data_IF_772358252622
#
_entry.id   IF_772358252622
#
_cell.length_a   1.000
_cell.length_b   1.000
_cell.length_c   1.000
_cell.angle_alpha   90.00
_cell.angle_beta   90.00
_cell.angle_gamma   90.00
#
_symmetry.space_group_name_H-M   'P 1'
#
loop_
_entity.id
_entity.type
_entity.pdbx_description
1 polymer ?
#
# COMPACT_ATOMS: atom_id res chain seq x y z
N UNK A 1 3.75 -14.43 -18.98
CA UNK A 1 3.41 -13.39 -17.97
C UNK A 1 2.76 -13.67 -16.95
N UNK A 2 3.54 -13.89 -15.70
CA UNK A 2 2.99 -14.34 -14.44
C UNK A 2 2.51 -13.08 -13.46
N UNK A 3 1.71 -12.90 -12.82
CA UNK A 3 1.56 -11.66 -11.82
C UNK A 3 1.58 -12.72 -10.45
N UNK A 4 2.37 -11.18 -9.46
CA UNK A 4 2.53 -11.63 -8.40
C UNK A 4 1.58 -11.11 -6.91
N UNK A 5 1.06 -12.33 -6.87
CA UNK A 5 0.36 -11.88 -5.68
C UNK A 5 0.74 -12.11 -4.78
N UNK A 6 0.69 -10.73 -3.28
CA UNK A 6 0.85 -10.87 -2.03
C UNK A 6 -0.38 -10.68 -1.25
N UNK A 7 -0.52 -11.19 0.21
CA UNK A 7 -1.31 -10.62 1.22
C UNK A 7 -0.22 -10.46 2.31
N UNK A 8 -1.09 -9.60 2.70
CA UNK A 8 -0.38 -8.41 3.89
C UNK A 8 -1.31 -8.54 4.98
N UNK A 9 -1.30 -8.60 6.33
CA UNK A 9 -2.45 -8.20 7.93
C UNK A 9 -1.89 -7.84 8.95
N UNK A 10 -1.76 -6.86 8.99
CA UNK A 10 -1.44 -5.98 9.94
C UNK A 10 -2.75 -5.53 11.36
N UNK A 11 -2.11 -6.00 12.48
CA UNK A 11 -3.36 -5.78 13.29
C UNK A 11 -2.53 -4.95 14.51
N UNK A 12 -3.48 -4.20 14.61
CA UNK A 12 -2.67 -2.55 15.76
C UNK A 12 -3.96 -2.70 16.80
N UNK A 13 -3.27 -2.25 18.10
CA UNK A 13 -3.86 -2.12 19.33
C UNK A 13 -3.42 -0.41 19.98
N UNK A 14 -4.69 0.33 19.14
CA UNK A 14 -4.31 1.74 19.18
C UNK A 14 -5.63 2.40 19.14
N UNK A 15 -6.36 2.96 20.19
CA UNK A 15 -6.71 3.84 20.48
C UNK A 15 -6.02 5.08 20.75
N UNK A 16 -5.93 6.40 19.84
CA UNK A 16 -5.67 7.91 20.57
C UNK A 16 -6.60 7.88 21.88
N UNK A 17 -6.95 7.07 22.41
CA UNK A 17 -7.37 7.25 23.77
C UNK A 17 -7.20 6.36 24.66
N UNK A 18 -6.57 4.56 23.95
CA UNK A 18 -5.96 3.76 24.80
C UNK A 18 -6.95 2.92 25.29
N UNK A 19 -8.38 2.34 24.28
CA UNK A 19 -9.45 1.82 25.04
C UNK A 19 -9.23 0.94 23.71
N UNK A 20 -8.74 -0.13 24.09
CA UNK A 20 -8.50 -1.78 23.63
C UNK A 20 -9.37 -2.47 22.83
N UNK A 21 -9.21 -1.74 21.11
CA UNK A 21 -10.33 -1.90 20.06
C UNK A 21 -9.28 -2.61 19.24
N UNK A 22 -9.29 -4.11 18.50
CA UNK A 22 -8.32 -4.36 17.81
C UNK A 22 -8.75 -4.15 16.52
N UNK A 23 -7.98 -3.18 15.65
CA UNK A 23 -7.36 -2.72 14.77
C UNK A 23 -6.80 -3.62 13.38
N UNK A 24 -8.03 -4.29 12.66
CA UNK A 24 -7.40 -5.07 11.23
C UNK A 24 -7.65 -4.68 10.45
N UNK A 25 -6.25 -4.71 9.64
CA UNK A 25 -5.81 -4.36 7.97
C UNK A 25 -5.32 -4.72 7.43
N UNK A 26 -6.30 -5.65 5.88
CA UNK A 26 -5.48 -6.86 5.44
C UNK A 26 -5.71 -5.92 3.88
N UNK A 27 -4.32 -6.37 3.21
CA UNK A 27 -3.93 -5.79 1.97
C UNK A 27 -4.02 -6.96 1.34
N UNK A 28 -5.12 -7.25 -0.11
CA UNK A 28 -4.66 -8.13 -1.25
C UNK A 28 -4.20 -7.39 -2.48
N UNK A 29 -2.74 -7.66 -3.05
CA UNK A 29 -1.66 -6.69 -3.97
C UNK A 29 -1.70 -8.13 -5.27
N UNK A 30 -1.56 -7.18 -6.25
CA UNK A 30 -0.85 -8.21 -7.66
C UNK A 30 0.11 -7.11 -8.19
N UNK A 31 1.15 -7.59 -8.41
CA UNK A 31 2.16 -6.79 -9.40
C UNK A 31 3.00 -7.95 -10.65
N UNK A 32 3.24 -7.03 -11.73
CA UNK A 32 3.93 -7.95 -12.26
C UNK A 32 5.03 -6.98 -13.02
N UNK A 33 6.21 -7.72 -13.12
CA UNK A 33 7.58 -6.95 -13.26
C UNK A 33 7.63 -7.10 -14.89
N UNK A 34 8.01 -5.88 -15.31
CA UNK A 34 8.61 -6.36 -16.87
C UNK A 34 9.63 -5.47 -16.99
N UNK A 35 10.67 -6.46 -17.94
CA UNK A 35 11.93 -5.87 -18.36
C UNK A 35 11.80 -5.45 -19.05
N UNK A 36 11.45 -3.71 -19.07
CA UNK A 36 11.57 -3.02 -20.70
C UNK A 36 13.01 -2.69 -21.35
N UNK A 37 14.04 -2.76 -21.09
CA UNK A 37 15.43 -2.90 -21.00
C UNK A 37 16.44 -3.42 -20.11
N UNK A 38 17.53 -3.92 -20.21
CA UNK A 38 18.63 -4.11 -19.59
C UNK A 38 18.84 -3.88 -18.63
N UNK A 39 19.13 -3.83 -17.59
CA UNK A 39 18.90 -3.10 -16.27
C UNK A 39 18.11 -2.69 -15.49
N UNK A 40 16.56 -2.21 -16.03
CA UNK A 40 15.81 -1.53 -15.95
C UNK A 40 14.20 -2.56 -15.57
N UNK A 41 13.77 -2.94 -14.17
CA UNK A 41 12.34 -3.03 -13.96
C UNK A 41 11.65 -2.20 -13.67
N UNK A 42 10.08 -2.59 -14.18
CA UNK A 42 9.17 -1.60 -14.55
C UNK A 42 7.81 -2.40 -13.64
N UNK A 43 7.41 -2.65 -12.68
CA UNK A 43 6.67 -3.18 -11.25
C UNK A 43 5.35 -2.23 -11.59
N UNK A 44 4.48 -2.44 -12.50
CA UNK A 44 2.71 -1.88 -11.95
C UNK A 44 2.14 -2.68 -10.72
N UNK A 45 1.12 -2.01 -10.21
CA UNK A 45 0.79 -3.27 -9.27
C UNK A 45 -0.53 -2.67 -8.72
N UNK A 46 -1.23 -3.68 -8.02
CA UNK A 46 -3.57 -2.93 -7.74
C UNK A 46 -3.43 -3.77 -6.49
N UNK A 47 -3.97 -3.07 -5.27
CA UNK A 47 -3.96 -3.56 -4.40
C UNK A 47 -5.46 -3.15 -3.88
N UNK A 48 -6.44 -4.14 -3.28
CA UNK A 48 -7.41 -3.91 -2.38
C UNK A 48 -7.56 -4.21 -0.79
N UNK A 49 -7.91 -2.68 -0.42
CA UNK A 49 -7.26 -2.85 1.37
C UNK A 49 -8.82 -3.09 1.93
N UNK A 50 -8.63 -3.65 2.76
CA UNK A 50 -9.87 -4.12 3.88
C UNK A 50 -9.53 -4.18 5.23
N UNK A 51 -10.40 -3.22 6.20
CA UNK A 51 -10.62 -3.33 7.41
C UNK A 51 -11.51 -3.74 8.30
N UNK A 52 -11.22 -3.83 9.51
CA UNK A 52 -12.48 -3.89 10.08
C UNK A 52 -12.93 -2.51 11.05
N UNK A 53 -14.29 -2.93 11.25
CA UNK A 53 -14.58 -1.30 12.16
C UNK A 53 -14.07 -0.49 12.90
N UNK A 54 -13.30 -1.43 13.32
CA UNK A 54 -12.51 -0.72 14.96
C UNK A 54 -11.47 0.35 14.01
N UNK A 55 -11.06 -0.40 12.28
CA UNK A 55 -9.81 0.55 12.17
C UNK A 55 -10.82 2.07 11.14
N UNK A 56 -11.97 1.72 10.67
CA UNK A 56 -12.77 2.25 9.76
C UNK A 56 -14.04 3.09 10.33
N UNK A 57 -14.05 2.85 12.08
CA UNK A 57 -15.12 3.46 12.65
C UNK A 57 -16.76 3.31 12.29
N UNK A 58 -16.82 2.50 11.45
CA UNK A 58 -18.33 2.08 10.89
C UNK A 58 -18.95 1.07 11.96
N UNK A 59 -20.24 0.66 12.07
CA UNK A 59 -20.97 0.48 13.28
C UNK A 59 -21.13 -1.14 13.54
N UNK A 60 -19.92 -1.75 12.33
CA UNK A 60 -19.95 -3.22 12.49
C UNK A 60 -19.45 -3.95 11.12
N UNK A 61 -18.37 -4.84 11.16
CA UNK A 61 -17.91 -5.59 9.91
C UNK A 61 -16.31 -5.41 9.54
N UNK A 62 -15.75 -6.00 8.09
CA UNK A 62 -14.87 -6.01 8.01
C UNK A 62 -15.37 -5.29 6.40
N UNK A 63 -14.55 -4.20 5.73
CA UNK A 63 -15.17 -3.60 4.43
C UNK A 63 -13.95 -3.42 3.58
N UNK A 64 -14.43 -2.95 2.35
CA UNK A 64 -13.06 -2.45 1.86
C UNK A 64 -13.52 -1.00 1.86
N UNK A 65 -11.56 -0.74 2.40
CA UNK A 65 -11.70 0.61 3.12
C UNK A 65 -10.87 1.29 1.77
N UNK A 66 -9.65 0.85 1.10
CA UNK A 66 -9.57 1.82 -0.30
C UNK A 66 -9.00 0.96 -1.21
N UNK A 67 -8.49 1.42 -2.58
CA UNK A 67 -8.01 0.94 -4.13
C UNK A 67 -6.72 1.55 -3.86
N UNK A 68 -5.73 0.81 -4.28
CA UNK A 68 -4.29 1.38 -4.42
C UNK A 68 -3.24 1.06 -5.30
N UNK A 69 -3.64 1.75 -6.85
CA UNK A 69 -2.73 1.40 -7.93
C UNK A 69 -1.40 2.13 -7.87
N UNK A 70 -0.35 0.97 -8.44
CA UNK A 70 1.40 1.77 -8.18
C UNK A 70 1.82 1.75 -9.70
N UNK A 71 3.11 1.89 -9.68
CA UNK A 71 3.86 1.58 -10.46
C UNK A 71 5.22 2.14 -9.65
N UNK A 72 6.31 1.06 -9.31
CA UNK A 72 7.25 1.21 -9.43
C UNK A 72 8.54 0.79 -10.70
N UNK A 73 9.45 1.59 -10.86
CA UNK A 73 10.85 1.74 -11.54
C UNK A 73 11.66 1.31 -10.55
N UNK A 74 12.76 0.72 -10.93
CA UNK A 74 14.26 -0.03 -10.40
C UNK A 74 15.36 0.02 -11.95
N UNK A 75 16.16 0.51 -11.56
CA UNK A 75 17.42 0.37 -12.31
C UNK A 75 18.87 0.03 -11.68
N UNK A 76 19.34 -0.95 -11.79
CA UNK A 76 20.53 -1.43 -11.43
C UNK A 76 21.59 -0.58 -12.04
N UNK A 77 22.21 0.08 -11.41
CA UNK A 77 23.41 1.20 -11.27
C UNK A 77 24.64 0.09 -11.27
N UNK A 78 25.05 -0.74 -10.79
CA UNK A 78 25.56 -1.92 -10.61
C UNK A 78 25.15 -2.97 -10.23
N UNK A 79 26.35 -4.07 -10.28
CA UNK A 79 25.74 -5.41 -9.79
C UNK A 79 25.17 -5.81 -8.01
N UNK A 80 25.92 -4.79 -7.01
CA UNK A 80 25.50 -4.27 -5.76
C UNK A 80 24.19 -3.16 -5.82
N UNK A 81 24.42 -2.32 -6.57
CA UNK A 81 23.33 -1.10 -6.33
C UNK A 81 22.28 -1.21 -7.13
N UNK A 82 21.28 -1.18 -7.33
CA UNK A 82 19.88 -0.44 -7.32
C UNK A 82 19.30 0.81 -6.86
N UNK A 83 18.67 1.29 -7.85
CA UNK A 83 17.98 2.92 -7.60
C UNK A 83 16.48 2.71 -7.84
N UNK A 84 15.19 2.88 -7.28
CA UNK A 84 14.09 3.08 -7.51
C UNK A 84 13.51 4.30 -7.39
N UNK A 85 11.85 3.64 -8.01
CA UNK A 85 11.27 5.20 -7.75
C UNK A 85 10.30 4.62 -7.83
N UNK A 86 8.88 5.28 -7.17
CA UNK A 86 7.46 4.58 -6.78
C UNK A 86 6.67 5.63 -6.79
N UNK A 87 5.48 5.78 -7.73
CA UNK A 87 4.52 6.94 -7.24
C UNK A 87 2.99 5.61 -7.27
N UNK A 88 2.15 6.03 -6.04
CA UNK A 88 1.17 5.11 -5.91
C UNK A 88 -0.12 6.52 -6.04
N UNK A 89 -1.18 5.93 -6.00
CA UNK A 89 -2.90 6.30 -6.18
C UNK A 89 -3.27 5.36 -5.49
N UNK A 90 -3.85 6.33 -4.05
CA UNK A 90 -5.10 5.56 -3.07
C UNK A 90 -6.39 5.80 -3.35
N UNK A 91 -7.34 5.32 -3.62
CA UNK A 91 -8.89 5.57 -3.41
C UNK A 91 -9.34 5.40 -2.57
N UNK A 92 -10.27 6.39 -1.88
CA UNK A 92 -10.87 5.59 -0.13
C UNK A 92 -12.83 5.81 -0.75
N UNK A 93 -13.40 4.76 -0.83
CA UNK A 93 -14.38 5.14 -1.73
C UNK A 93 -16.24 5.90 -0.52
N UNK A 94 -15.47 6.85 0.05
CA UNK A 94 -16.25 7.64 1.44
C UNK A 94 -16.65 7.04 3.03
N UNK A 95 -16.22 6.04 3.28
CA UNK A 95 -16.35 5.59 4.52
C UNK A 95 -14.88 6.76 5.40
N UNK A 96 -15.72 6.83 6.18
CA UNK A 96 -14.70 7.60 7.33
C UNK A 96 -13.80 7.12 8.16
N UNK A 97 -12.30 6.79 7.37
CA UNK A 97 -11.59 6.17 8.06
C UNK A 97 -11.08 6.37 9.49
N UNK A 98 -11.52 5.96 10.62
CA UNK A 98 -10.89 6.87 11.97
C UNK A 98 -9.57 6.91 12.35
N UNK A 99 -8.65 6.30 11.46
CA UNK A 99 -7.07 6.48 11.43
C UNK A 99 -7.07 7.02 9.51
N UNK A 100 -7.94 8.22 9.71
CA UNK A 100 -7.17 9.13 8.52
C UNK A 100 -6.08 9.67 8.39
N UNK A 101 -6.02 9.89 9.80
CA UNK A 101 -4.46 10.93 10.64
C UNK A 101 -2.91 10.51 9.36
N UNK A 102 -3.21 9.41 9.03
CA UNK A 102 -1.55 8.85 8.50
C UNK A 102 -1.92 8.74 7.00
N UNK A 103 -2.90 9.20 6.36
CA UNK A 103 -2.48 9.02 4.89
C UNK A 103 -3.41 10.13 4.29
N UNK A 104 -3.98 11.08 4.75
CA UNK A 104 -4.58 12.47 4.38
C UNK A 104 -6.05 12.63 4.73
N UNK A 105 -6.01 13.27 6.17
CA UNK A 105 -7.15 13.74 6.61
C UNK A 105 -8.50 14.21 5.62
N UNK A 106 -9.28 14.01 5.72
CA UNK A 106 -10.25 14.19 4.90
C UNK A 106 -10.34 13.99 3.16
N UNK A 107 -8.91 13.64 2.55
CA UNK A 107 -9.09 13.40 0.97
C UNK A 107 -9.16 12.24 0.47
N UNK A 108 -10.48 12.37 -0.10
CA UNK A 108 -10.45 10.64 -0.60
C UNK A 108 -9.98 9.88 -1.72
N UNK A 109 -8.99 10.51 -2.21
CA UNK A 109 -7.60 10.73 -3.18
C UNK A 109 -6.26 10.99 -2.57
N UNK A 110 -5.39 9.86 -2.62
CA UNK A 110 -3.98 10.39 -2.35
C UNK A 110 -3.22 9.72 -3.35
N UNK A 111 -2.22 10.59 -3.52
CA UNK A 111 -0.63 10.11 -4.24
C UNK A 111 0.23 10.73 -3.84
N UNK A 112 0.81 9.13 -3.49
CA UNK A 112 1.76 9.07 -2.61
C UNK A 112 3.21 8.90 -3.63
N UNK A 113 5.05 8.86 -3.13
CA UNK A 113 5.77 7.57 -3.94
C UNK A 113 7.03 8.14 -3.04
N UNK A 114 8.07 8.15 -3.55
CA UNK A 114 9.49 7.65 -2.61
C UNK A 114 10.55 7.12 -3.74
N UNK A 115 11.63 7.41 -3.22
CA UNK A 115 12.75 6.63 -4.01
C UNK A 115 13.78 5.84 -2.93
N UNK A 116 14.07 4.85 -3.42
CA UNK A 116 14.55 4.19 -2.45
C UNK A 116 16.19 3.59 -3.39
N UNK A 117 17.29 2.93 -2.47
CA UNK A 117 18.16 2.81 -2.78
C UNK A 117 17.94 1.03 -2.38
N UNK A 118 19.00 0.25 -2.84
CA UNK A 118 18.77 -1.47 -2.81
C UNK A 118 20.07 -1.83 -2.28
N UNK A 119 20.92 -1.73 -1.73
CA UNK A 119 22.46 -2.56 -2.02
C UNK A 119 22.31 -3.89 -1.85
N UNK A 120 22.81 -4.84 -2.30
CA UNK A 120 23.12 -6.65 -2.03
C UNK A 120 24.29 -6.41 -1.68
N UNK A 121 24.99 -7.74 -1.35
CA UNK A 121 26.44 -8.18 -0.13
C UNK A 121 26.12 -9.35 -0.90
#
# INVERSE_FOLDING_TARGET
>A
PIVTPSFTAYWDYLDTAKNDVSAVYATFALSHEFEPMEKLTVTPSAALNFANHAYTGSAGGTELTDLTLGVAASYAVTEWLSLGAQVNYTWTPSHTLRHEGYMGEGEHQIVWGGVNATVKF
#
